data_IF_747727063425
#
_entry.id   IF_747727063425
#
_cell.length_a   1.000
_cell.length_b   1.000
_cell.length_c   1.000
_cell.angle_alpha   90.00
_cell.angle_beta   90.00
_cell.angle_gamma   90.00
#
_symmetry.space_group_name_H-M   'P 1'
#
loop_
_entity.id
_entity.type
_entity.pdbx_description
1 polymer ?
#
# COMPACT_ATOMS: atom_id res chain seq x y z
N UNK A 1 2.02 -4.92 -9.27
CA UNK A 1 1.99 -3.47 -9.13
C UNK A 1 0.69 -3.26 -7.41
N UNK A 2 0.90 -2.02 -6.98
CA UNK A 2 0.42 -2.04 -6.01
C UNK A 2 -0.41 -0.76 -6.12
N UNK A 3 -1.78 -0.54 -5.60
CA UNK A 3 -2.29 0.43 -5.58
C UNK A 3 -2.60 1.15 -3.82
N UNK A 4 -2.74 2.22 -3.30
CA UNK A 4 -2.45 2.86 -2.31
C UNK A 4 -4.51 3.06 -1.87
N UNK A 5 -4.67 2.25 -0.82
CA UNK A 5 -5.65 2.26 -0.17
C UNK A 5 -6.30 4.03 -0.11
N UNK A 6 -7.74 4.07 0.26
CA UNK A 6 -8.04 4.99 -0.52
C UNK A 6 -8.39 5.57 1.14
N UNK A 7 -7.93 5.02 2.11
CA UNK A 7 -7.54 5.73 3.88
C UNK A 7 -6.92 6.53 3.65
N UNK A 8 -5.45 5.68 2.87
CA UNK A 8 -3.96 5.98 3.03
C UNK A 8 -3.94 7.89 2.17
N UNK A 9 -4.81 7.90 0.60
CA UNK A 9 -5.07 9.52 -0.13
C UNK A 9 -5.69 10.52 1.15
N UNK A 10 -6.74 9.61 1.71
CA UNK A 10 -6.98 10.94 2.63
C UNK A 10 -6.77 10.99 3.78
N UNK A 11 -5.71 10.38 4.68
CA UNK A 11 -4.49 10.87 5.37
C UNK A 11 -3.24 11.45 4.62
N UNK A 12 -3.29 12.10 3.47
CA UNK A 12 -2.15 12.48 2.35
C UNK A 12 -0.94 11.81 2.87
N UNK A 13 -1.12 10.18 2.79
CA UNK A 13 0.42 9.88 3.28
C UNK A 13 0.81 9.59 1.89
N UNK A 14 2.24 10.56 1.41
CA UNK A 14 2.96 9.63 0.37
C UNK A 14 3.75 8.57 0.61
N UNK A 15 4.26 7.65 -0.15
CA UNK A 15 4.90 7.03 -0.66
C UNK A 15 6.55 6.87 -0.89
N UNK A 16 7.21 7.02 -0.57
CA UNK A 16 8.70 7.18 -0.93
C UNK A 16 9.53 6.06 -1.54
N UNK A 17 10.76 5.91 -2.10
CA UNK A 17 11.58 4.67 -2.28
C UNK A 17 12.27 4.51 -1.14
N UNK A 18 12.12 3.43 -0.09
CA UNK A 18 12.54 2.89 0.82
C UNK A 18 12.09 2.94 1.84
N UNK A 19 10.45 3.08 1.63
CA UNK A 19 9.62 2.70 3.05
C UNK A 19 9.47 1.83 2.92
N UNK A 20 8.89 1.32 4.44
CA UNK A 20 8.54 0.09 4.75
C UNK A 20 6.90 0.11 4.80
N UNK A 21 5.95 -0.49 3.63
CA UNK A 21 4.56 -0.57 3.53
C UNK A 21 3.83 -2.24 4.38
N UNK A 22 3.03 -2.06 4.29
CA UNK A 22 2.13 -3.08 4.81
C UNK A 22 1.33 -3.13 3.02
N UNK A 23 1.59 -4.44 2.81
CA UNK A 23 0.48 -4.94 1.52
C UNK A 23 -0.88 -5.63 1.99
N UNK A 24 -1.56 -5.86 1.31
CA UNK A 24 -2.57 -6.91 1.28
C UNK A 24 -2.21 -7.40 0.10
N UNK A 25 -2.16 -8.30 -0.23
CA UNK A 25 -2.48 -9.41 -1.24
C UNK A 25 -3.85 -9.85 -1.45
N UNK A 26 -4.16 -9.78 -2.89
CA UNK A 26 -5.38 -10.38 -3.28
C UNK A 26 -5.19 -12.46 -3.34
N UNK A 27 -5.65 -12.84 -2.67
CA UNK A 27 -5.92 -14.25 -2.84
C UNK A 27 -5.66 -15.21 -4.38
N UNK A 28 -6.08 -14.54 -5.15
CA UNK A 28 -5.99 -14.96 -6.72
C UNK A 28 -5.14 -14.35 -7.69
N UNK A 29 -4.27 -13.42 -7.22
CA UNK A 29 -3.46 -12.52 -8.03
C UNK A 29 -1.86 -11.83 -6.98
N UNK A 30 -1.27 -12.57 -6.67
CA UNK A 30 -0.13 -12.43 -5.88
C UNK A 30 0.52 -11.31 -6.81
N UNK A 31 0.82 -10.84 -7.35
CA UNK A 31 1.11 -9.42 -8.59
C UNK A 31 0.29 -8.60 -8.30
N UNK A 32 -0.89 -8.65 -7.55
CA UNK A 32 -1.35 -6.98 -7.45
C UNK A 32 -1.61 -7.11 -5.69
N UNK A 33 -0.98 -5.93 -5.33
CA UNK A 33 -1.31 -5.27 -3.97
C UNK A 33 -2.42 -4.43 -3.77
N UNK A 34 -2.73 -4.40 -2.36
CA UNK A 34 -2.86 -2.93 -1.85
C UNK A 34 -2.14 -2.48 -0.91
N UNK A 35 -1.73 -1.20 -0.56
CA UNK A 35 -0.61 -0.89 0.19
C UNK A 35 -2.23 -0.20 1.29
N UNK A 36 -1.78 -0.85 2.58
CA UNK A 36 -2.79 -0.59 3.65
C UNK A 36 -1.93 0.41 4.86
N UNK A 37 -1.16 0.01 5.02
CA UNK A 37 0.18 1.04 6.21
C UNK A 37 1.14 1.15 5.96
N UNK A 38 1.40 2.40 5.96
CA UNK A 38 2.94 3.16 6.15
C UNK A 38 3.75 2.73 7.49
N UNK A 39 4.59 1.93 7.91
CA UNK A 39 5.47 1.96 9.23
C UNK A 39 6.20 3.42 8.84
N UNK A 40 6.34 4.47 10.04
CA UNK A 40 7.53 5.18 10.77
C UNK A 40 9.15 4.74 10.88
#
# INVERSE_FOLDING_TARGET
IAHISGKMRLNFIRILQGDKVTVELSPYDLSKGRIVYRYK
#
